data_IF_626684032900
#
_entry.id   IF_626684032900
#
_cell.length_a   1.000
_cell.length_b   1.000
_cell.length_c   1.000
_cell.angle_alpha   90.00
_cell.angle_beta   90.00
_cell.angle_gamma   90.00
#
_symmetry.space_group_name_H-M   'P 1'
#
loop_
_entity.id
_entity.type
_entity.pdbx_description
1 polymer ?
#
# COMPACT_ATOMS: atom_id res chain seq x y z
N UNK A 1 -0.66 -30.84 -0.31
CA UNK A 1 -2.09 -30.43 -1.11
C UNK A 1 -3.03 -30.52 -0.70
N UNK A 2 -3.42 -31.91 -0.04
CA UNK A 2 -4.53 -32.01 0.21
C UNK A 2 -5.79 -31.36 1.11
N UNK A 3 -5.26 -30.61 2.18
CA UNK A 3 -6.04 -29.74 3.18
C UNK A 3 -6.67 -28.11 2.91
N UNK A 4 -5.65 -27.83 1.42
CA UNK A 4 -6.74 -26.09 1.29
C UNK A 4 -6.91 -25.90 -0.04
N UNK A 5 -7.51 -27.06 -0.87
CA UNK A 5 -8.40 -26.53 -2.32
C UNK A 5 -9.71 -27.77 -1.48
N UNK A 6 -10.08 -28.11 -0.32
CA UNK A 6 -11.04 -27.99 0.06
C UNK A 6 -11.76 -26.95 0.44
N UNK A 7 -11.10 -26.11 1.05
CA UNK A 7 -11.65 -24.47 1.47
C UNK A 7 -12.27 -23.27 0.54
N UNK A 8 -11.81 -23.60 -0.63
CA UNK A 8 -11.86 -22.65 -2.03
C UNK A 8 -13.51 -23.16 -2.05
N UNK A 9 -14.38 -23.94 -1.96
CA UNK A 9 -15.51 -24.66 -2.95
C UNK A 9 -16.83 -23.42 -3.05
N UNK A 10 -16.51 -22.26 -2.15
CA UNK A 10 -17.67 -21.49 -2.99
C UNK A 10 -17.08 -19.72 -2.24
N UNK A 11 -15.88 -19.36 -2.77
CA UNK A 11 -15.45 -17.93 -2.21
C UNK A 11 -16.78 -16.77 -2.85
N UNK A 12 -16.91 -16.83 -4.11
CA UNK A 12 -17.63 -16.20 -4.94
C UNK A 12 -19.32 -15.87 -4.62
N UNK A 13 -19.53 -14.74 -4.42
CA UNK A 13 -21.68 -14.91 -4.24
C UNK A 13 -21.73 -13.59 -5.06
N UNK A 14 -23.08 -13.11 -5.21
CA UNK A 14 -23.55 -11.80 -5.90
C UNK A 14 -23.56 -11.11 -4.59
N UNK A 15 -23.58 -11.67 -2.91
CA UNK A 15 -23.70 -10.61 -1.93
C UNK A 15 -22.37 -10.02 -1.56
N UNK A 16 -21.19 -10.75 -2.24
CA UNK A 16 -19.76 -10.66 -2.01
C UNK A 16 -19.60 -9.40 -3.54
N UNK A 17 -20.14 -9.62 -4.64
CA UNK A 17 -19.99 -8.87 -5.42
C UNK A 17 -20.28 -7.16 -5.41
N UNK A 18 -21.78 -7.21 -4.35
CA UNK A 18 -22.69 -6.21 -4.26
C UNK A 18 -21.45 -4.88 -2.91
N UNK A 19 -21.07 -6.12 -2.09
CA UNK A 19 -20.55 -5.54 -1.03
C UNK A 19 -19.14 -4.66 -1.71
N UNK A 20 -18.41 -5.48 -2.37
CA UNK A 20 -17.26 -5.07 -2.92
C UNK A 20 -17.23 -4.03 -3.57
N UNK A 21 -18.66 -3.64 -4.53
CA UNK A 21 -18.90 -2.29 -5.17
C UNK A 21 -18.93 -1.17 -4.15
N UNK A 22 -19.44 -1.32 -3.09
CA UNK A 22 -19.81 -0.40 -2.53
C UNK A 22 -18.13 0.10 -1.51
N UNK A 23 -17.73 -1.25 -1.33
CA UNK A 23 -16.19 -0.87 -0.36
C UNK A 23 -15.33 -0.22 -1.05
N UNK A 24 -15.19 -0.90 -2.39
CA UNK A 24 -14.40 -0.22 -3.46
C UNK A 24 -14.25 1.14 -3.52
N UNK A 25 -15.30 2.10 -3.63
CA UNK A 25 -15.16 3.34 -3.83
C UNK A 25 -14.83 3.88 -2.92
N UNK A 26 -15.28 3.59 -1.45
CA UNK A 26 -14.90 4.23 -0.23
C UNK A 26 -13.42 3.44 0.34
N UNK A 27 -12.52 2.30 0.05
CA UNK A 27 -11.18 1.64 -0.25
C UNK A 27 -10.60 3.25 -0.81
N UNK A 28 -11.15 2.83 -2.30
CA UNK A 28 -9.81 4.27 -3.02
C UNK A 28 -10.30 5.40 -2.51
N UNK A 29 -11.21 6.31 -1.91
CA UNK A 29 -11.84 7.47 -1.67
C UNK A 29 -10.57 7.12 0.11
N UNK A 30 -10.50 6.67 0.58
CA UNK A 30 -9.78 6.43 1.73
C UNK A 30 -7.97 6.85 1.09
N UNK A 31 -7.82 5.88 0.65
CA UNK A 31 -6.83 6.24 -0.10
C UNK A 31 -6.05 7.33 -0.64
N UNK A 32 -6.88 7.75 -1.57
CA UNK A 32 -6.82 9.25 -2.04
C UNK A 32 -6.78 10.66 -1.09
N UNK A 33 -7.29 10.56 0.42
CA UNK A 33 -7.50 11.32 1.33
C UNK A 33 -5.93 10.92 1.96
N UNK A 34 -5.11 9.81 2.63
CA UNK A 34 -4.26 9.79 2.83
C UNK A 34 -2.92 10.13 1.99
N UNK A 35 -3.10 9.87 0.42
CA UNK A 35 -1.56 10.01 -0.27
C UNK A 35 -1.52 11.21 -0.68
N UNK A 36 -2.82 11.76 -1.38
CA UNK A 36 -3.31 13.07 -2.13
C UNK A 36 -3.73 13.94 -1.27
N UNK A 37 -4.60 13.88 -0.51
CA UNK A 37 -5.02 15.17 0.16
C UNK A 37 -4.30 15.40 1.67
N UNK A 38 -4.00 14.72 2.26
CA UNK A 38 -2.96 15.06 3.62
C UNK A 38 -1.70 14.52 3.59
N UNK A 39 -1.25 13.98 2.65
CA UNK A 39 0.53 13.32 2.42
C UNK A 39 1.03 12.53 3.46
N UNK A 40 -0.14 12.16 3.86
CA UNK A 40 0.49 11.87 5.65
C UNK A 40 0.99 10.15 5.89
N UNK A 41 0.93 9.31 4.86
CA UNK A 41 0.86 8.39 4.39
C UNK A 41 1.07 7.82 3.31
N UNK A 42 1.76 6.72 2.48
CA UNK A 42 1.59 5.80 1.59
C UNK A 42 1.31 4.66 0.88
N UNK A 43 0.07 4.26 1.55
CA UNK A 43 -0.53 3.33 2.21
C UNK A 43 -0.22 1.89 1.00
N UNK A 44 -0.19 2.85 -0.45
CA UNK A 44 0.01 1.69 -1.81
C UNK A 44 1.54 1.53 -1.96
N UNK A 45 2.50 2.48 -1.17
CA UNK A 45 3.83 2.24 -1.54
C UNK A 45 4.64 0.79 -0.88
N UNK A 46 3.89 0.39 0.58
CA UNK A 46 4.24 -0.91 0.97
C UNK A 46 3.18 -1.64 0.58
N UNK A 47 3.93 -3.09 0.70
CA UNK A 47 3.62 -4.37 0.72
C UNK A 47 2.06 -4.79 0.71
N UNK A 48 2.20 -4.61 1.74
CA UNK A 48 0.49 -5.08 2.74
C UNK A 48 0.02 -3.67 2.79
N UNK A 49 -0.88 -3.63 2.54
CA UNK A 49 -2.21 -2.85 2.39
C UNK A 49 -2.91 -2.44 4.02
N UNK A 50 -2.60 -2.23 4.60
CA UNK A 50 -2.71 -1.71 6.11
C UNK A 50 -4.74 -1.13 6.20
N UNK A 51 -4.96 -0.60 5.33
CA UNK A 51 -6.27 -0.13 5.48
C UNK A 51 -7.35 -0.99 4.70
N UNK A 52 -6.57 -2.16 3.91
CA UNK A 52 -7.23 -3.39 3.58
C UNK A 52 -7.81 -4.15 4.47
N UNK A 53 -6.56 -4.64 5.35
CA UNK A 53 -6.56 -5.17 6.56
C UNK A 53 -7.33 -4.66 7.71
N UNK A 54 -7.16 -3.49 7.80
CA UNK A 54 -8.23 -2.75 8.58
C UNK A 54 -9.65 -2.87 8.03
N UNK A 55 -10.44 -3.21 7.02
CA UNK A 55 -11.47 -3.36 6.76
C UNK A 55 -11.95 -4.47 6.91
N UNK A 56 -11.48 -5.38 6.21
CA UNK A 56 -10.88 -6.85 6.46
C UNK A 56 -11.25 -7.50 8.31
N UNK A 57 -10.70 -6.18 8.73
CA UNK A 57 -10.97 -6.78 10.70
C UNK A 57 -12.33 -6.02 10.75
N UNK A 58 -12.46 -4.92 10.60
CA UNK A 58 -14.04 -4.51 10.46
C UNK A 58 -15.04 -5.44 10.31
N UNK A 59 -15.08 -6.22 9.21
CA UNK A 59 -15.78 -7.14 8.54
C UNK A 59 -15.66 -8.32 9.38
N UNK A 60 -14.36 -8.26 10.15
CA UNK A 60 -14.55 -10.12 10.67
C UNK A 60 -15.39 -9.45 12.03
N UNK A 61 -14.89 -8.26 12.75
CA UNK A 61 -16.03 -7.80 13.74
C UNK A 61 -17.45 -8.09 13.59
N UNK A 62 -18.08 -7.46 12.71
CA UNK A 62 -19.25 -7.52 12.22
C UNK A 62 -19.85 -8.86 11.63
N UNK A 63 -19.09 -9.89 11.04
CA UNK A 63 -19.28 -11.19 11.24
C UNK A 63 -19.36 -12.04 12.38
N UNK A 64 -18.70 -11.69 13.72
CA UNK A 64 -18.57 -12.23 14.94
C UNK A 64 -19.65 -11.51 15.61
N UNK A 65 -19.94 -10.04 15.47
CA UNK A 65 -21.22 -9.76 16.11
C UNK A 65 -22.50 -10.62 15.83
N UNK A 66 -22.35 -10.72 14.54
CA UNK A 66 -23.37 -11.51 13.49
C UNK A 66 -23.59 -12.93 14.16
N UNK A 67 -22.35 -13.33 14.14
CA UNK A 67 -22.60 -15.11 14.83
C UNK A 67 -22.78 -15.30 16.77
N UNK A 68 -22.74 -14.38 17.11
CA UNK A 68 -22.65 -14.55 18.67
C UNK A 68 -24.09 -14.62 19.01
N UNK A 69 -24.48 -15.52 19.69
CA UNK A 69 -25.76 -16.15 20.11
C UNK A 69 -25.96 -14.82 21.64
N UNK A 70 -27.07 -14.58 21.56
CA UNK A 70 -27.28 -13.20 22.65
C UNK A 70 -26.85 -14.04 24.45
N UNK A 71 -26.99 -14.80 24.45
CA UNK A 71 -26.90 -15.50 25.64
C UNK A 71 -25.37 -16.16 26.21
N UNK A 72 -24.62 -15.85 24.95
CA UNK A 72 -23.04 -15.89 25.25
C UNK A 72 -22.46 -15.09 25.39
N UNK A 73 -23.02 -13.57 25.01
CA UNK A 73 -22.78 -12.12 25.47
C UNK A 73 -22.77 -11.63 27.18
N UNK A 74 -21.47 -12.34 28.13
CA UNK A 74 -21.53 -12.57 29.25
C UNK A 74 -22.33 -11.48 29.91
N UNK A 75 -22.86 -11.58 30.96
CA UNK A 75 -23.67 -10.52 31.91
C UNK A 75 -23.34 -9.40 31.91
N UNK A 76 -21.88 -9.17 32.00
CA UNK A 76 -21.28 -7.52 31.91
C UNK A 76 -21.53 -6.85 30.44
N UNK A 77 -21.29 -7.35 29.63
CA UNK A 77 -21.38 -6.37 27.68
C UNK A 77 -22.78 -6.52 27.37
N UNK A 78 -23.35 -7.11 28.03
CA UNK A 78 -25.13 -6.89 27.75
C UNK A 78 -26.04 -5.57 27.41
N UNK A 79 -25.45 -4.98 28.64
CA UNK A 79 -26.30 -3.41 28.78
C UNK A 79 -25.57 -2.39 27.55
N UNK A 80 -23.94 -2.88 27.24
CA UNK A 80 -23.39 -1.59 26.19
C UNK A 80 -23.74 -2.72 24.68
N UNK A 81 -23.83 -3.67 24.37
CA UNK A 81 -23.92 -3.98 22.74
C UNK A 81 -25.39 -4.65 22.68
N UNK A 82 -26.20 -4.62 23.52
CA UNK A 82 -27.16 -5.46 23.49
C UNK A 82 -28.24 -4.60 22.38
N UNK A 83 -28.27 -3.55 22.99
CA UNK A 83 -29.35 -2.24 21.84
C UNK A 83 -28.71 -2.44 20.16
N UNK A 84 -27.49 -2.31 20.32
CA UNK A 84 -26.60 -2.51 18.60
C UNK A 84 -27.26 -3.94 18.33
N UNK A 85 -26.94 -5.33 18.82
CA UNK A 85 -26.99 -6.46 18.00
C UNK A 85 -28.20 -6.66 17.88
N UNK A 86 -29.47 -6.38 19.04
CA UNK A 86 -30.86 -6.81 18.51
C UNK A 86 -31.25 -6.47 17.16
N UNK A 87 -31.47 -5.65 16.41
CA UNK A 87 -32.08 -5.72 14.74
C UNK A 87 -30.90 -6.69 14.01
N UNK A 88 -30.15 -7.18 14.14
CA UNK A 88 -28.78 -7.69 13.71
C UNK A 88 -29.45 -9.44 13.92
N UNK A 89 -29.66 -10.00 15.17
CA UNK A 89 -30.04 -11.36 15.45
C UNK A 89 -31.03 -11.48 14.52
N UNK A 90 -32.22 -10.93 13.73
CA UNK A 90 -33.07 -11.77 12.84
C UNK A 90 -32.47 -11.68 11.53
N UNK A 91 -31.72 -11.19 10.61
CA UNK A 91 -31.05 -10.93 9.34
C UNK A 91 -29.20 -11.54 9.67
N UNK A 92 -28.76 -11.86 10.51
CA UNK A 92 -27.72 -11.50 10.78
C UNK A 92 -26.85 -13.38 10.02
N UNK A 93 -27.19 -14.54 10.81
CA UNK A 93 -26.86 -15.33 10.31
C UNK A 93 -26.43 -15.49 8.85
N UNK A 94 -27.33 -14.97 8.23
CA UNK A 94 -27.68 -15.16 6.74
C UNK A 94 -26.80 -13.73 6.14
N UNK A 95 -26.25 -12.68 6.69
CA UNK A 95 -25.83 -11.98 6.84
C UNK A 95 -23.64 -12.27 7.04
N UNK A 96 -23.47 -13.09 7.92
CA UNK A 96 -21.95 -13.15 7.90
C UNK A 96 -21.75 -14.21 7.02
N UNK A 97 -20.35 -13.39 6.47
CA UNK A 97 -19.55 -13.45 5.05
C UNK A 97 -19.00 -14.99 5.66
N UNK A 98 -18.52 -15.65 4.93
CA UNK A 98 -17.57 -16.96 4.60
C UNK A 98 -16.27 -16.74 4.74
N UNK A 99 -15.52 -16.96 5.07
CA UNK A 99 -13.76 -17.29 5.10
C UNK A 99 -13.37 -17.21 3.25
N UNK A 100 -13.68 -17.85 2.51
CA UNK A 100 -13.45 -17.99 1.28
C UNK A 100 -14.47 -16.51 0.24
N UNK A 101 -15.24 -16.06 1.01
CA UNK A 101 -16.57 -14.21 0.73
C UNK A 101 -15.25 -13.27 1.07
N UNK A 102 -14.67 -13.41 2.57
CA UNK A 102 -13.58 -12.56 3.11
C UNK A 102 -12.56 -11.91 2.19
N UNK A 103 -11.74 -13.54 1.33
CA UNK A 103 -10.87 -13.87 0.74
C UNK A 103 -11.01 -12.97 -0.38
N UNK A 104 -12.21 -13.59 -0.88
CA UNK A 104 -12.43 -12.08 -2.32
C UNK A 104 -12.66 -11.09 -2.60
N UNK A 105 -13.33 -10.56 -1.01
CA UNK A 105 -13.13 -8.97 -0.94
C UNK A 105 -11.88 -8.41 -0.98
N UNK A 106 -11.19 -9.27 0.11
CA UNK A 106 -9.67 -8.65 0.61
C UNK A 106 -8.70 -8.90 -1.02
N UNK A 107 -9.05 -9.96 -1.85
CA UNK A 107 -8.40 -9.43 -3.24
C UNK A 107 -9.18 -8.43 -4.13
N UNK A 108 -10.18 -8.40 -4.65
CA UNK A 108 -10.94 -6.83 -4.60
C UNK A 108 -10.47 -5.90 -4.29
N UNK A 109 -10.30 -5.59 -3.31
CA UNK A 109 -9.62 -4.40 -2.61
C UNK A 109 -8.52 -4.36 -2.57
N UNK A 110 -7.45 -5.23 -2.58
CA UNK A 110 -5.99 -4.80 -2.85
C UNK A 110 -6.08 -4.69 -4.21
N UNK A 111 -6.77 -4.91 -5.19
CA UNK A 111 -6.57 -4.84 -6.44
C UNK A 111 -6.97 -3.40 -6.59
N UNK A 112 -7.83 -3.47 -6.34
CA UNK A 112 -8.57 -1.74 -6.66
C UNK A 112 -8.00 -1.10 -5.86
N UNK A 113 -6.91 -1.10 -4.59
CA UNK A 113 -6.06 -0.16 -4.09
C UNK A 113 -4.87 -0.08 -5.24
N UNK A 114 -3.87 -0.98 -5.63
CA UNK A 114 -2.44 -0.92 -6.62
C UNK A 114 -3.10 -0.14 -7.90
N UNK A 115 -4.99 -0.16 -8.14
CA UNK A 115 -5.12 0.75 -9.34
C UNK A 115 -5.14 2.41 -8.93
N UNK A 116 -5.79 2.31 -7.12
CA UNK A 116 -5.98 3.97 -7.02
C UNK A 116 -4.51 4.56 -6.33
N UNK A 117 -3.58 3.94 -6.33
CA UNK A 117 -2.15 4.26 -5.67
C UNK A 117 -1.57 5.14 -6.52
N UNK A 118 -0.95 5.58 -5.39
CA UNK A 118 0.22 6.77 -6.02
C UNK A 118 0.71 6.88 -7.51
N UNK A 119 1.01 5.46 -7.92
CA UNK A 119 1.48 5.64 -9.35
C UNK A 119 0.48 5.77 -10.46
N UNK A 120 -0.53 5.31 -9.73
CA UNK A 120 -1.89 5.07 -10.90
C UNK A 120 -2.46 6.68 -10.46
N UNK A 121 -3.36 7.04 -9.95
CA UNK A 121 -4.32 8.09 -10.02
C UNK A 121 -3.47 9.15 -9.59
N UNK A 122 -2.44 9.14 -9.25
CA UNK A 122 -1.33 10.74 -8.61
C UNK A 122 -0.78 10.83 -9.66
N UNK A 123 -0.54 10.02 -10.63
CA UNK A 123 0.38 10.05 -11.50
C UNK A 123 -0.72 10.75 -12.92
N UNK A 124 -1.15 9.73 -13.40
CA UNK A 124 -1.90 8.93 -14.62
C UNK A 124 -3.00 10.17 -14.84
N UNK A 125 -3.49 10.71 -13.75
CA UNK A 125 -4.55 12.10 -13.64
C UNK A 125 -3.95 13.15 -14.10
N UNK A 126 -2.40 13.80 -13.47
CA UNK A 126 -2.34 15.03 -14.06
C UNK A 126 -1.41 15.09 -15.24
N UNK A 127 -0.72 14.05 -15.44
CA UNK A 127 -0.11 13.67 -16.99
C UNK A 127 -0.62 13.97 -18.24
N UNK A 128 -2.11 13.41 -18.16
CA UNK A 128 -3.14 13.85 -18.92
C UNK A 128 -3.00 15.42 -19.72
N UNK A 129 -2.90 16.39 -18.90
CA UNK A 129 -3.19 17.30 -18.86
C UNK A 129 -1.79 18.67 -18.91
N UNK A 130 -0.61 17.48 -17.96
CA UNK A 130 0.15 18.99 -17.77
C UNK A 130 1.27 19.68 -18.65
N UNK A 131 1.38 18.68 -19.69
CA UNK A 131 1.83 19.28 -21.07
C UNK A 131 1.12 20.47 -21.70
N UNK A 132 -0.26 20.22 -21.27
CA UNK A 132 -0.94 21.47 -21.97
C UNK A 132 -1.09 22.86 -20.99
N UNK A 133 -1.39 22.61 -20.03
CA UNK A 133 -1.28 23.01 -19.00
C UNK A 133 -0.27 24.37 -18.41
N UNK A 134 0.70 23.39 -18.11
CA UNK A 134 2.20 23.88 -17.91
C UNK A 134 3.33 24.64 -18.98
N UNK A 135 2.83 25.00 -20.68
CA UNK A 135 2.97 25.08 -21.53
C UNK A 135 3.37 27.06 -21.65
N UNK A 136 4.55 26.93 -21.14
CA UNK A 136 4.59 28.73 -21.36
C UNK A 136 5.77 29.17 -22.71
N UNK A 137 5.82 30.58 -22.85
CA UNK A 137 6.63 30.78 -24.01
C UNK A 137 7.79 30.24 -23.66
N UNK A 138 8.52 30.47 -22.39
CA UNK A 138 9.93 30.08 -22.04
C UNK A 138 10.16 28.86 -22.15
N UNK A 139 9.68 28.17 -21.56
CA UNK A 139 9.82 26.43 -22.03
C UNK A 139 9.88 25.97 -23.07
N UNK A 140 8.72 26.58 -24.10
CA UNK A 140 8.48 26.45 -25.31
C UNK A 140 8.01 25.03 -25.83
N UNK A 141 7.11 24.56 -24.55
CA UNK A 141 6.35 23.45 -24.88
C UNK A 141 5.88 23.01 -25.75
N UNK A 142 4.91 24.50 -26.26
CA UNK A 142 3.16 24.45 -27.43
C UNK A 142 4.34 24.10 -28.88
N UNK A 143 5.33 24.83 -29.04
CA UNK A 143 6.04 24.33 -30.07
C UNK A 143 6.63 23.00 -30.04
N UNK A 144 7.18 22.25 -29.14
CA UNK A 144 8.34 21.53 -29.16
C UNK A 144 6.85 19.83 -28.66
N UNK A 145 6.32 19.38 -28.07
CA UNK A 145 5.96 18.60 -27.54
C UNK A 145 4.11 18.83 -27.66
N UNK A 146 3.64 19.98 -28.04
CA UNK A 146 1.61 19.31 -28.17
C UNK A 146 1.98 18.88 -29.75
N UNK A 147 2.55 18.95 -30.80
CA UNK A 147 2.81 17.98 -31.73
C UNK A 147 2.15 16.50 -31.60
N UNK A 148 2.91 16.15 -30.77
CA UNK A 148 3.75 15.01 -30.12
C UNK A 148 3.21 14.16 -28.94
N UNK A 149 2.32 15.08 -28.15
CA UNK A 149 0.64 14.76 -27.37
C UNK A 149 -0.14 14.31 -28.19
N UNK A 150 -0.71 12.62 -27.68
CA UNK A 150 -1.84 12.19 -28.75
C UNK A 150 -3.08 12.56 -28.02
N UNK A 151 -3.83 13.39 -28.62
CA UNK A 151 -4.83 14.26 -28.21
C UNK A 151 -6.22 13.18 -27.80
N UNK A 152 -5.81 12.00 -27.94
CA UNK A 152 -7.13 10.60 -27.57
C UNK A 152 -6.95 10.50 -26.24
N UNK A 153 -5.24 10.53 -25.84
CA UNK A 153 -5.18 10.08 -24.64
C UNK A 153 -4.82 11.54 -23.57
N UNK A 154 -4.60 12.46 -23.57
CA UNK A 154 -4.44 13.94 -23.04
C UNK A 154 -5.74 14.64 -23.25
N UNK A 155 -5.90 15.73 -22.09
CA UNK A 155 -7.08 16.69 -22.12
C UNK A 155 -5.87 18.00 -22.60
N UNK A 156 -6.68 18.11 -23.36
CA UNK A 156 -5.71 19.73 -24.24
C UNK A 156 -6.75 20.93 -23.96
N UNK A 157 -8.01 21.02 -23.94
CA UNK A 157 -8.62 22.38 -23.33
C UNK A 157 -8.32 23.18 -22.76
N UNK A 158 -7.25 24.15 -22.92
CA UNK A 158 -7.24 24.62 -21.66
C UNK A 158 -8.62 25.50 -20.90
N UNK A 159 -9.26 26.35 -21.42
CA UNK A 159 -10.34 26.11 -20.78
C UNK A 159 -11.36 25.34 -19.60
N UNK A 160 -10.83 24.32 -19.93
CA UNK A 160 -11.66 23.08 -19.10
C UNK A 160 -10.50 22.41 -18.36
N UNK A 161 -9.46 22.53 -18.71
CA UNK A 161 -8.05 22.36 -17.75
C UNK A 161 -8.05 23.87 -16.42
N UNK A 162 -8.59 25.07 -16.77
CA UNK A 162 -8.89 26.11 -15.84
C UNK A 162 -9.37 25.94 -14.60
N UNK A 163 -10.57 25.05 -14.68
CA UNK A 163 -11.26 24.76 -13.44
C UNK A 163 -11.18 23.64 -13.01
N UNK A 164 -9.80 22.34 -13.42
CA UNK A 164 -9.10 20.73 -12.99
C UNK A 164 -8.30 22.01 -12.02
N UNK A 165 -7.55 22.49 -12.75
CA UNK A 165 -6.36 23.12 -11.73
C UNK A 165 -6.74 24.25 -10.73
N UNK A 166 -7.61 25.17 -11.10
CA UNK A 166 -8.03 26.25 -10.55
C UNK A 166 -8.87 25.89 -9.41
N UNK A 167 -10.05 25.34 -9.08
CA UNK A 167 -11.34 24.81 -8.81
C UNK A 167 -12.42 25.67 -9.29
N UNK A 168 -13.16 25.56 -8.68
CA UNK A 168 -14.58 27.42 -8.61
C UNK A 168 -15.32 26.48 -9.79
N UNK A 169 -15.06 25.21 -10.43
CA UNK A 169 -16.16 24.48 -11.27
C UNK A 169 -16.42 23.30 -11.15
N UNK A 170 -17.39 22.98 -12.12
CA UNK A 170 -17.70 21.21 -11.29
C UNK A 170 -17.31 20.30 -12.57
N UNK A 171 -16.99 19.13 -12.44
CA UNK A 171 -16.58 18.37 -13.44
C UNK A 171 -18.10 17.56 -13.94
N UNK A 172 -18.92 17.35 -13.56
CA UNK A 172 -20.46 17.27 -13.90
C UNK A 172 -21.14 17.67 -15.05
N UNK A 173 -20.65 18.81 -15.75
CA UNK A 173 -21.10 18.87 -17.02
C UNK A 173 -21.16 18.33 -18.45
N UNK A 174 -22.08 18.77 -18.88
CA UNK A 174 -21.66 17.48 -19.80
C UNK A 174 -20.43 17.86 -21.08
N UNK A 175 -19.98 19.17 -21.42
CA UNK A 175 -18.79 20.02 -21.48
C UNK A 175 -17.03 19.22 -21.37
N UNK A 176 -17.02 18.83 -19.57
CA UNK A 176 -16.45 18.53 -18.99
C UNK A 176 -16.22 17.18 -19.17
N UNK A 177 -17.64 16.37 -19.10
CA UNK A 177 -17.54 14.52 -19.26
C UNK A 177 -17.17 14.56 -20.19
N UNK A 178 -17.74 15.33 -21.59
CA UNK A 178 -16.96 14.61 -22.98
C UNK A 178 -15.50 15.04 -23.06
N UNK A 179 -14.97 15.86 -22.56
CA UNK A 179 -13.39 16.37 -23.02
C UNK A 179 -12.51 15.22 -22.33
N UNK A 180 -12.98 14.80 -20.94
CA UNK A 180 -12.70 13.66 -20.43
C UNK A 180 -12.74 12.39 -20.57
N UNK A 181 -13.97 12.35 -21.53
CA UNK A 181 -14.59 10.54 -21.59
C UNK A 181 -13.79 9.91 -23.06
N UNK A 182 -12.91 10.36 -23.70
CA UNK A 182 -12.09 9.73 -24.62
C UNK A 182 -10.79 9.49 -23.87
N UNK A 183 -10.05 9.71 -23.19
CA UNK A 183 -8.36 9.28 -22.68
C UNK A 183 -9.06 8.65 -21.34
N UNK A 184 -9.96 8.49 -20.58
CA UNK A 184 -10.66 7.79 -19.34
C UNK A 184 -11.16 6.67 -19.90
N UNK A 185 -11.54 6.09 -21.05
CA UNK A 185 -12.10 5.34 -21.75
C UNK A 185 -10.52 4.41 -22.30
N UNK A 186 -9.72 4.97 -22.72
CA UNK A 186 -8.25 4.54 -23.98
C UNK A 186 -7.58 4.18 -22.55
N UNK A 187 -7.39 5.18 -21.39
CA UNK A 187 -6.19 4.52 -20.50
C UNK A 187 -7.10 3.63 -19.29
N UNK A 188 -8.31 3.30 -19.30
CA UNK A 188 -9.02 2.11 -18.38
C UNK A 188 -8.92 0.87 -19.37
N UNK A 189 -9.01 0.68 -20.54
CA UNK A 189 -9.03 0.33 -21.46
C UNK A 189 -7.51 -0.42 -20.88
N UNK A 190 -6.66 0.68 -21.34
CA UNK A 190 -5.17 -0.26 -21.45
C UNK A 190 -5.24 -1.00 -20.23
N UNK A 191 -5.36 -0.03 -18.78
CA UNK A 191 -4.99 -0.63 -17.64
C UNK A 191 -5.94 -2.04 -18.00
N UNK A 192 -7.05 -2.40 -18.28
CA UNK A 192 -7.44 -3.35 -17.84
C UNK A 192 -6.97 -4.48 -18.90
N UNK A 193 -5.99 -4.45 -19.87
CA UNK A 193 -5.61 -5.06 -20.82
C UNK A 193 -4.10 -5.25 -19.85
N UNK A 194 -3.71 -4.27 -19.23
CA UNK A 194 -2.40 -4.95 -18.64
C UNK A 194 -2.44 -5.49 -17.08
N UNK A 195 -3.48 -5.06 -16.71
CA UNK A 195 -3.93 -6.05 -15.65
C UNK A 195 -4.36 -7.62 -16.15
N UNK A 196 -4.63 -7.38 -16.91
CA UNK A 196 -5.16 -8.98 -17.57
C UNK A 196 -4.15 -10.08 -18.11
N UNK A 197 -3.06 -9.48 -18.92
CA UNK A 197 -1.79 -9.78 -19.11
C UNK A 197 -0.72 -10.08 -17.91
N UNK A 198 -1.09 -9.02 -16.89
CA UNK A 198 -0.27 -9.41 -15.40
C UNK A 198 -0.86 -10.97 -14.97
N UNK A 199 -2.42 -10.38 -14.96
CA UNK A 199 -2.68 -12.12 -14.40
C UNK A 199 -2.40 -13.81 -15.24
N UNK A 200 -2.36 -13.17 -16.74
CA UNK A 200 -2.33 -14.33 -17.91
C UNK A 200 -0.53 -14.89 -17.29
N UNK A 201 0.19 -13.43 -16.92
CA UNK A 201 1.86 -14.04 -16.63
C UNK A 201 1.74 -14.90 -15.13
N UNK A 202 0.80 -14.30 -14.50
CA UNK A 202 0.67 -14.78 -12.90
C UNK A 202 0.29 -16.42 -13.13
N UNK A 203 -0.83 -16.89 -14.00
CA UNK A 203 -1.10 -18.05 -14.36
C UNK A 203 -0.12 -19.15 -14.79
N UNK A 204 0.96 -18.50 -15.84
CA UNK A 204 2.40 -19.11 -15.84
C UNK A 204 3.29 -19.37 -15.32
N UNK A 205 4.11 -18.56 -14.50
CA UNK A 205 5.01 -18.47 -13.53
C UNK A 205 4.27 -18.96 -12.21
N UNK A 206 3.22 -19.31 -11.44
CA UNK A 206 2.66 -19.11 -9.74
C UNK A 206 3.37 -20.74 -9.75
N UNK A 207 3.24 -21.73 -10.71
CA UNK A 207 3.46 -22.71 -10.94
C UNK A 207 5.12 -23.33 -10.81
N UNK A 208 5.86 -22.66 -11.41
CA UNK A 208 7.42 -22.06 -11.06
C UNK A 208 7.39 -21.80 -9.78
N UNK A 209 6.84 -20.64 -9.35
CA UNK A 209 7.97 -20.23 -7.78
C UNK A 209 6.53 -21.01 -6.58
N UNK A 210 5.94 -21.68 -6.52
CA UNK A 210 4.81 -22.42 -5.81
C UNK A 210 5.52 -23.82 -5.90
N UNK A 211 5.71 -24.53 -6.51
CA UNK A 211 5.76 -25.90 -6.74
C UNK A 211 7.77 -26.09 -6.60
N UNK A 212 8.07 -25.36 -7.66
CA UNK A 212 9.26 -25.33 -7.54
C UNK A 212 10.00 -25.05 -6.50
N UNK A 213 9.97 -23.26 -6.46
CA UNK A 213 11.27 -22.70 -5.84
C UNK A 213 10.52 -22.22 -4.44
N UNK A 214 9.01 -22.74 -4.52
CA UNK A 214 8.54 -22.93 -3.42
C UNK A 214 8.73 -21.38 -2.61
N UNK A 215 8.38 -20.06 -3.29
CA UNK A 215 8.71 -18.69 -3.18
C UNK A 215 7.70 -18.91 -1.38
N UNK A 216 8.70 -17.75 -0.59
CA UNK A 216 7.38 -17.77 0.98
C UNK A 216 6.68 -16.18 0.29
N UNK A 217 5.11 -16.64 0.47
CA UNK A 217 4.22 -15.70 0.59
C UNK A 217 3.46 -14.88 1.61
N UNK A 218 4.67 -14.06 2.20
CA UNK A 218 5.00 -13.53 3.44
C UNK A 218 3.52 -12.73 3.90
N UNK A 219 3.00 -12.18 2.84
CA UNK A 219 2.19 -10.73 3.08
C UNK A 219 1.03 -11.21 3.00
N UNK A 220 0.24 -12.10 2.09
CA UNK A 220 -0.53 -13.23 2.36
C UNK A 220 -1.18 -14.02 3.57
N UNK A 221 0.16 -14.12 4.35
CA UNK A 221 -0.44 -15.26 5.44
C UNK A 221 -1.32 -14.24 6.68
N UNK A 222 -0.84 -13.24 6.86
CA UNK A 222 -2.00 -12.21 8.06
C UNK A 222 -3.32 -12.25 7.42
N UNK A 223 -3.97 -11.71 6.35
CA UNK A 223 -5.36 -12.06 5.91
C UNK A 223 -5.57 -13.80 5.89
N UNK A 224 -4.73 -14.57 5.26
CA UNK A 224 -5.40 -16.06 5.47
C UNK A 224 -5.83 -16.24 7.19
N UNK A 225 -4.75 -16.09 7.44
CA UNK A 225 -4.86 -16.68 9.23
C UNK A 225 -6.21 -16.03 9.89
N UNK A 226 -5.99 -14.80 9.49
CA UNK A 226 -7.66 -14.18 10.11
C UNK A 226 -8.74 -14.54 9.67
N UNK A 227 -9.12 -14.77 8.37
CA UNK A 227 -10.32 -15.48 7.60
C UNK A 227 -10.39 -16.86 8.10
N UNK A 228 -9.08 -17.26 8.85
CA UNK A 228 -9.77 -18.82 9.23
C UNK A 228 -10.65 -18.85 10.21
N UNK A 229 -11.68 -19.54 10.24
CA UNK A 229 -12.68 -19.80 11.02
C UNK A 229 -12.31 -20.41 13.14
N UNK A 230 -11.20 -21.25 12.99
CA UNK A 230 -10.50 -21.68 14.06
C UNK A 230 -9.16 -21.19 14.36
N UNK A 231 -9.09 -19.44 14.11
CA UNK A 231 -7.82 -18.65 14.21
C UNK A 231 -7.69 -18.52 15.79
N UNK A 232 -5.98 -19.13 16.46
CA UNK A 232 -5.71 -18.99 17.71
C UNK A 232 -4.94 -17.75 17.96
N UNK A 233 -5.25 -16.83 16.66
CA UNK A 233 -4.67 -15.38 16.65
C UNK A 233 -5.61 -14.63 17.52
N UNK A 234 -6.64 -14.22 17.77
CA UNK A 234 -7.31 -13.43 18.13
C UNK A 234 -7.46 -14.05 19.88
N UNK A 235 -7.28 -15.55 20.37
CA UNK A 235 -7.06 -15.47 21.94
C UNK A 235 -5.29 -15.31 22.14
N UNK A 236 -4.57 -15.37 21.45
CA UNK A 236 -3.65 -14.68 21.81
C UNK A 236 -3.21 -13.62 23.11
N UNK A 237 -2.77 -13.62 23.95
CA UNK A 237 -2.61 -12.53 25.11
C UNK A 237 -1.43 -11.64 24.51
N UNK A 238 -0.74 -12.25 23.67
CA UNK A 238 0.72 -11.35 23.36
C UNK A 238 0.17 -10.33 22.29
N UNK A 239 -0.85 -11.15 21.17
CA UNK A 239 -1.21 -10.55 20.06
C UNK A 239 -1.99 -9.05 20.35
N UNK A 240 -2.40 -9.30 21.24
CA UNK A 240 -3.49 -7.99 22.01
C UNK A 240 -2.44 -7.01 22.95
N UNK A 241 -1.34 -7.44 23.28
CA UNK A 241 -0.88 -6.50 24.02
C UNK A 241 0.39 -5.63 23.02
N UNK A 242 0.60 -6.18 21.92
CA UNK A 242 1.28 -5.81 20.49
C UNK A 242 0.20 -5.04 19.87
N UNK A 243 -0.74 -5.23 19.61
CA UNK A 243 -2.16 -4.16 19.37
C UNK A 243 -2.26 -2.88 20.22
N UNK A 244 -2.36 -2.90 21.10
CA UNK A 244 -2.44 -2.48 22.54
C UNK A 244 -1.29 -1.21 22.15
N UNK A 245 0.22 -1.81 22.67
CA UNK A 245 1.43 -1.09 22.29
C UNK A 245 1.46 -0.15 21.19
N UNK A 246 1.32 -0.79 19.79
CA UNK A 246 1.55 -0.47 18.60
C UNK A 246 0.64 1.01 18.37
N UNK A 247 -1.04 0.61 18.74
CA UNK A 247 -2.16 1.76 18.83
C UNK A 247 -1.72 2.64 19.85
N UNK A 248 -1.61 2.42 21.26
CA UNK A 248 -1.07 3.19 22.07
C UNK A 248 -0.13 4.68 21.41
N UNK A 249 1.29 4.20 21.19
CA UNK A 249 2.09 5.33 19.92
C UNK A 249 1.20 5.63 19.27
N UNK A 250 0.87 5.41 18.28
CA UNK A 250 -0.34 5.83 17.16
C UNK A 250 -1.28 7.08 17.68
N UNK A 251 -2.15 6.38 18.57
CA UNK A 251 -3.10 7.13 19.09
C UNK A 251 -2.19 8.46 20.27
N UNK A 252 -1.52 8.21 20.79
CA UNK A 252 -0.40 9.80 21.56
C UNK A 252 0.19 10.29 20.61
N UNK A 253 0.66 9.98 19.26
CA UNK A 253 1.46 10.93 18.64
C UNK A 253 0.29 11.12 17.37
N UNK A 254 -1.24 10.84 16.97
CA UNK A 254 -2.33 11.29 16.72
C UNK A 254 -2.69 12.33 17.22
N UNK A 255 -2.76 12.25 18.64
CA UNK A 255 -3.08 13.31 19.27
C UNK A 255 -2.16 14.50 19.41
N UNK A 256 -1.22 14.30 19.75
CA UNK A 256 0.12 15.27 19.77
C UNK A 256 0.01 16.01 18.26
N UNK A 257 -0.34 15.13 17.09
CA UNK A 257 -0.68 16.31 15.88
C UNK A 257 -1.50 17.02 15.95
N UNK A 258 -2.87 16.52 16.41
CA UNK A 258 -4.08 17.36 16.10
C UNK A 258 -4.22 18.55 17.82
N UNK A 259 -3.53 18.66 18.81
CA UNK A 259 -3.42 18.94 20.47
C UNK A 259 -1.46 19.03 20.48
N UNK A 260 -0.84 20.63 19.90
CA UNK A 260 0.58 20.50 20.28
C UNK A 260 0.76 20.62 21.63
N UNK A 261 -0.14 20.63 22.60
CA UNK A 261 -0.28 20.56 24.14
C UNK A 261 0.21 19.23 24.53
N UNK A 262 -0.42 17.83 24.09
CA UNK A 262 0.06 16.89 23.87
C UNK A 262 1.59 16.46 23.79
N UNK A 263 2.64 15.94 24.38
CA UNK A 263 4.08 15.60 23.94
C UNK A 263 3.93 14.52 23.18
N UNK A 264 4.30 14.61 21.83
CA UNK A 264 5.07 13.24 21.00
C UNK A 264 5.59 12.57 21.74
N UNK A 265 5.23 10.81 21.61
CA UNK A 265 6.50 9.87 21.58
C UNK A 265 7.49 9.69 20.47
N UNK A 266 8.81 9.98 20.74
CA UNK A 266 9.74 10.34 19.81
C UNK A 266 10.10 8.94 18.98
N UNK A 267 9.17 8.22 18.46
CA UNK A 267 9.45 6.59 17.78
C UNK A 267 10.07 6.92 16.10
N UNK A 268 10.17 8.29 15.87
CA UNK A 268 10.12 8.17 14.43
C UNK A 268 11.60 9.21 14.08
N UNK A 269 12.53 9.05 13.40
CA UNK A 269 13.26 10.20 12.74
C UNK A 269 14.14 10.38 13.00
N UNK A 270 14.86 9.76 14.02
CA UNK A 270 15.98 9.92 15.08
C UNK A 270 17.08 10.03 14.07
N UNK A 271 17.83 11.11 13.73
CA UNK A 271 19.07 11.00 13.04
C UNK A 271 20.38 10.86 13.70
N UNK A 272 20.92 9.67 13.81
CA UNK A 272 22.29 9.53 14.94
C UNK A 272 22.97 10.46 14.23
N UNK A 273 23.44 11.10 13.01
CA UNK A 273 24.84 11.93 12.25
C UNK A 273 24.94 12.80 13.09
N UNK A 274 23.75 13.12 13.26
CA UNK A 274 23.75 14.64 14.29
C UNK A 274 25.34 14.45 15.81
N UNK A 275 25.24 13.47 15.95
CA UNK A 275 25.71 12.99 17.18
C UNK A 275 27.58 12.49 16.79
N UNK A 276 27.64 12.04 15.62
CA UNK A 276 28.87 11.47 14.83
C UNK A 276 29.64 12.52 13.79
N UNK A 277 30.06 13.79 14.82
CA UNK A 277 30.90 14.54 14.39
C UNK A 277 32.80 14.48 13.90
N UNK A 278 33.14 13.86 14.22
CA UNK A 278 34.92 13.48 14.18
C UNK A 278 35.09 12.46 12.83
N UNK A 279 36.04 12.97 12.31
CA UNK A 279 36.75 12.57 11.52
C UNK A 279 37.08 11.29 11.35
N UNK A 280 37.42 9.71 10.86
CA UNK A 280 36.48 9.57 9.21
C UNK A 280 35.04 9.37 10.01
N UNK A 281 34.48 9.14 10.96
CA UNK A 281 33.34 8.63 11.22
C UNK A 281 31.60 9.39 10.95
N UNK A 282 32.22 11.12 10.61
CA UNK A 282 31.11 11.53 10.19
C UNK A 282 30.77 11.53 8.76
N UNK A 283 31.71 11.01 8.07
CA UNK A 283 30.99 10.21 6.45
C UNK A 283 30.35 8.69 6.90
N UNK A 284 29.82 8.45 8.09
CA UNK A 284 28.82 7.71 7.89
C UNK A 284 27.26 8.32 7.20
N UNK A 285 27.14 9.75 7.17
CA UNK A 285 26.08 10.54 6.87
C UNK A 285 24.65 10.02 7.65
N UNK A 286 23.34 10.00 6.55
CA UNK A 286 22.18 10.00 7.25
C UNK A 286 22.33 8.69 7.92
N UNK A 287 21.97 8.41 9.54
CA UNK A 287 22.08 7.59 9.83
C UNK A 287 20.37 7.02 11.00
N UNK A 288 19.32 7.15 9.97
CA UNK A 288 18.00 7.09 10.87
C UNK A 288 18.14 5.88 11.92
N UNK A 289 17.33 6.06 12.79
CA UNK A 289 16.82 5.09 13.67
C UNK A 289 15.04 5.57 13.51
N UNK A 290 14.31 4.52 13.44
CA UNK A 290 13.08 4.58 13.48
C UNK A 290 12.49 3.44 13.61
N UNK A 291 11.41 3.27 15.01
CA UNK A 291 10.84 2.41 15.53
C UNK A 291 9.05 2.40 15.09
N UNK A 292 9.18 1.57 13.78
CA UNK A 292 8.02 1.89 13.03
C UNK A 292 7.17 0.39 13.79
N UNK A 293 6.29 0.42 14.55
CA UNK A 293 5.81 -1.36 15.00
C UNK A 293 5.13 -1.95 13.85
N UNK A 294 4.74 -1.52 12.65
CA UNK A 294 4.21 -2.01 11.73
C UNK A 294 5.33 -2.76 10.64
N UNK A 295 6.37 -1.42 10.48
CA UNK A 295 7.31 -2.38 9.97
C UNK A 295 8.57 -3.72 10.40
N UNK A 296 8.67 -3.32 11.98
CA UNK A 296 8.91 -4.43 12.24
C UNK A 296 8.57 -5.87 12.57
N UNK A 297 6.68 -5.68 12.79
CA UNK A 297 5.70 -6.93 12.53
C UNK A 297 6.12 -7.39 11.11
N UNK A 298 5.97 -6.64 9.77
CA UNK A 298 6.46 -7.29 8.44
C UNK A 298 7.75 -7.68 7.68
N UNK A 299 8.61 -7.25 8.60
CA UNK A 299 9.96 -8.08 9.10
C UNK A 299 9.92 -9.10 9.57
N UNK A 300 8.78 -9.79 10.51
CA UNK A 300 9.32 -11.12 11.26
C UNK A 300 8.47 -11.83 10.30
N UNK A 301 7.93 -11.41 8.75
CA UNK A 301 7.43 -11.87 8.10
C UNK A 301 8.56 -12.57 6.82
N UNK A 302 9.29 -11.56 6.64
CA UNK A 302 10.59 -11.64 5.98
C UNK A 302 11.38 -12.80 5.93
N UNK A 303 11.82 -13.50 4.89
CA UNK A 303 12.94 -14.65 5.16
C UNK A 303 14.09 -14.15 5.50
N UNK A 304 14.57 -15.16 6.71
CA UNK A 304 15.80 -14.52 7.21
C UNK A 304 16.97 -13.90 6.52
N UNK A 305 17.55 -14.47 4.94
CA UNK A 305 18.51 -14.22 4.53
C UNK A 305 18.17 -12.96 3.67
N UNK A 306 17.16 -12.76 3.16
CA UNK A 306 16.83 -11.03 3.24
C UNK A 306 17.29 -10.05 4.10
N UNK A 307 16.44 -10.34 5.47
CA UNK A 307 16.30 -9.52 6.96
C UNK A 307 17.90 -9.09 7.14
N UNK A 308 18.78 -10.58 6.56
CA UNK A 308 20.24 -10.40 6.93
C UNK A 308 20.73 -9.53 6.14
N UNK A 309 20.37 -9.56 4.70
CA UNK A 309 20.77 -9.06 3.64
C UNK A 309 20.72 -7.06 3.81
N UNK A 310 19.76 -7.52 4.06
CA UNK A 310 18.67 -5.56 4.25
C UNK A 310 19.75 -5.10 5.10
N UNK A 311 20.07 -5.33 6.58
CA UNK A 311 20.94 -4.63 7.50
C UNK A 311 22.56 -4.63 7.70
N UNK A 312 22.93 -5.95 6.53
CA UNK A 312 24.27 -5.97 6.40
C UNK A 312 24.96 -5.20 5.53
N UNK A 313 24.29 -5.16 4.27
CA UNK A 313 24.68 -3.94 3.55
C UNK A 313 24.54 -2.98 3.50
N UNK A 314 23.38 -2.35 4.28
CA UNK A 314 23.16 -1.13 5.22
C UNK A 314 24.72 -0.78 5.33
N UNK A 315 25.50 -1.92 6.75
CA UNK A 315 26.18 -1.26 7.19
C UNK A 315 27.44 -1.17 6.21
N UNK A 316 27.58 -2.68 5.14
CA UNK A 316 29.07 -2.55 4.47
C UNK A 316 28.93 -1.02 3.30
N UNK A 317 27.76 -0.62 2.96
CA UNK A 317 27.26 0.70 2.56
C UNK A 317 27.87 2.17 2.95
N UNK A 318 27.77 1.62 4.73
CA UNK A 318 27.83 2.74 5.81
C UNK A 318 29.54 2.64 5.71
N UNK A 319 30.12 1.78 5.94
CA UNK A 319 32.02 1.52 6.01
C UNK A 319 32.48 1.87 4.61
N UNK A 320 31.96 1.95 3.88
CA UNK A 320 32.69 2.03 2.17
C UNK A 320 32.45 3.58 2.26
N UNK A 321 31.45 4.79 2.90
CA UNK A 321 31.36 5.97 2.98
C UNK A 321 32.54 6.41 3.94
N UNK A 322 32.71 5.63 5.28
CA UNK A 322 33.50 6.40 6.77
C UNK A 322 34.79 5.96 5.32
N UNK A 323 35.30 4.84 5.05
CA UNK A 323 36.26 4.33 3.86
C UNK A 323 36.53 5.77 3.45
N UNK A 324 35.71 6.53 2.22
CA UNK A 324 36.05 7.52 1.43
C UNK A 324 36.48 8.94 2.37
N UNK A 325 36.16 9.10 3.91
CA UNK A 325 36.15 10.25 4.13
C UNK A 325 37.81 9.53 5.36
N UNK A 326 37.94 8.15 5.31
CA UNK A 326 39.42 8.11 6.02
C UNK A 326 40.59 8.08 5.16
N UNK A 327 40.45 8.05 3.70
CA UNK A 327 41.35 8.18 2.26
C UNK A 327 41.24 9.23 1.44
N UNK A 328 40.12 10.44 2.60
CA UNK A 328 40.75 11.83 1.67
C UNK A 328 40.03 11.95 0.35
N UNK A 329 39.02 10.99 -0.10
CA UNK A 329 38.34 10.99 -1.48
C UNK A 329 37.13 11.74 -1.16
N UNK A 330 36.83 12.37 -0.24
CA UNK A 330 35.20 13.10 -0.06
C UNK A 330 34.99 14.24 -1.63
N UNK A 331 36.20 15.14 -1.63
CA UNK A 331 36.32 15.23 -2.89
C UNK A 331 35.67 15.02 -4.36
N UNK A 332 35.26 13.77 -4.31
CA UNK A 332 35.03 13.13 -5.76
C UNK A 332 33.49 12.86 -5.58
N UNK A 333 32.41 13.48 -6.15
CA UNK A 333 31.04 13.54 -6.41
C UNK A 333 30.53 12.14 -5.90
N UNK A 334 29.69 11.80 -5.41
CA UNK A 334 28.74 10.23 -5.71
C UNK A 334 30.00 9.44 -4.79
N UNK A 335 31.20 9.10 -4.51
CA UNK A 335 32.03 8.33 -3.85
C UNK A 335 31.58 7.57 -2.57
N UNK A 336 31.46 6.51 -2.77
CA UNK A 336 31.89 5.44 -3.79
C UNK A 336 30.80 4.74 -4.78
N UNK A 337 30.37 5.77 -4.83
CA UNK A 337 28.94 5.56 -6.42
C UNK A 337 27.73 4.35 -5.90
N UNK A 338 26.95 4.85 -4.39
CA UNK A 338 26.38 3.59 -4.21
C UNK A 338 25.41 3.49 -5.30
N UNK A 339 24.64 4.14 -6.04
CA UNK A 339 23.74 4.30 -7.24
C UNK A 339 24.21 3.49 -8.60
N UNK A 340 25.40 3.60 -8.68
CA UNK A 340 25.86 2.97 -9.67
C UNK A 340 26.62 1.59 -9.11
N UNK A 341 26.86 1.38 -7.93
CA UNK A 341 26.91 0.13 -7.87
C UNK A 341 25.35 -0.97 -7.66
N UNK A 342 24.28 -0.08 -6.98
CA UNK A 342 22.87 -0.25 -7.31
C UNK A 342 22.60 -1.22 -8.72
N UNK A 343 22.91 0.02 -9.55
CA UNK A 343 22.78 -0.23 -10.84
C UNK A 343 23.50 -1.75 -11.63
N UNK A 344 25.06 -1.51 -11.25
CA UNK A 344 25.48 -2.60 -11.54
C UNK A 344 25.08 -4.06 -11.36
N UNK A 345 24.91 -4.09 -9.64
CA UNK A 345 24.05 -5.47 -9.16
C UNK A 345 22.58 -5.68 -10.20
N UNK A 346 22.06 -5.24 -10.20
CA UNK A 346 20.35 -5.32 -11.18
C UNK A 346 20.94 -5.63 -12.57
N UNK A 347 21.99 -4.96 -13.13
CA UNK A 347 22.23 -5.54 -14.62
C UNK A 347 23.20 -6.84 -14.23
N UNK A 348 24.38 -6.96 -13.49
CA UNK A 348 24.97 -8.48 -13.19
C UNK A 348 23.53 -9.81 -12.86
N UNK A 349 22.33 -9.39 -12.13
CA UNK A 349 21.28 -9.98 -12.04
C UNK A 349 20.73 -10.39 -13.13
N UNK A 350 20.71 -9.37 -14.39
CA UNK A 350 20.00 -9.39 -15.53
C UNK A 350 20.56 -10.73 -16.37
N UNK A 351 22.41 -9.94 -16.70
CA UNK A 351 22.84 -11.11 -17.31
C UNK A 351 23.03 -12.16 -16.83
N UNK A 352 23.19 -12.43 -15.58
CA UNK A 352 23.39 -13.57 -14.92
C UNK A 352 21.45 -14.96 -15.49
N UNK A 353 20.64 -14.18 -15.29
CA UNK A 353 19.25 -14.67 -15.48
C UNK A 353 19.41 -14.76 -16.99
N UNK A 354 20.00 -13.91 -18.11
CA UNK A 354 20.31 -14.10 -19.58
C UNK A 354 20.86 -15.44 -19.64
N UNK A 355 21.90 -15.48 -18.82
CA UNK A 355 23.30 -16.63 -18.78
C UNK A 355 22.25 -18.36 -18.90
N UNK A 356 21.70 -18.15 -17.55
CA UNK A 356 21.25 -19.35 -17.15
C UNK A 356 19.47 -20.00 -18.16
N UNK A 357 19.51 -19.10 -18.85
CA UNK A 357 17.91 -19.44 -19.89
C UNK A 357 18.54 -19.64 -21.00
#
# INVERSE_FOLDING_TARGET
MSRGAAFVARGFSWRVALLGLVLIPLNCFWVQQMEIVWYSAQPTTIALYFHVIFTLAVLLLGNWLARVPAPALGRRLRPVIGPLAAPAERWAPRLALDPGELLVLYIMLAISTSLAGHDALEILVPIMSFGFWNATPENRWHELFHRLLPRHLTVANEKILKGYYLGGDTLYTWEHLRAWAMPIMLWTAFILVAVFVMLCINTIVRRQWTEKERLAFPIIQIPLEICQPRTMLFRNRLFWIGIAAAGLIDIVNGLSFLYPSVPSLPVRRIDLNQYIVDRPWVGVGWLPISFYPFAIGLGYLLPLDLLFSSWFFFWVWKAQRIMTFALGWENRPDFPYVNQQSFGAYLGLALFALYVA
#
